data_IF_266722861790
#
_entry.id   IF_266722861790
#
_cell.length_a   1.000
_cell.length_b   1.000
_cell.length_c   1.000
_cell.angle_alpha   90.00
_cell.angle_beta   90.00
_cell.angle_gamma   90.00
#
_symmetry.space_group_name_H-M   'P 1'
#
loop_
_entity.id
_entity.type
_entity.pdbx_description
1 polymer ?
#
# COMPACT_ATOMS: atom_id res chain seq x y z
N UNK A 1 -27.95 -17.02 -8.48
CA UNK A 1 -26.96 -16.09 -8.02
C UNK A 1 -25.99 -15.10 -9.26
N UNK A 2 -25.55 -15.92 -9.81
CA UNK A 2 -24.53 -15.31 -10.85
C UNK A 2 -25.52 -14.91 -11.99
N UNK A 3 -26.58 -15.92 -12.65
CA UNK A 3 -27.06 -15.22 -13.61
C UNK A 3 -28.50 -14.61 -13.12
N UNK A 4 -28.87 -14.53 -12.30
CA UNK A 4 -29.88 -13.31 -11.97
C UNK A 4 -29.33 -12.13 -11.68
N UNK A 5 -28.36 -11.79 -11.29
CA UNK A 5 -27.50 -10.20 -11.47
C UNK A 5 -27.04 -10.13 -12.88
N UNK A 6 -27.17 -10.58 -14.08
CA UNK A 6 -26.77 -10.89 -15.10
C UNK A 6 -27.59 -9.92 -16.02
N UNK A 7 -28.87 -10.31 -15.81
CA UNK A 7 -29.99 -10.14 -16.03
C UNK A 7 -30.71 -8.60 -15.22
N UNK A 8 -30.16 -8.41 -13.84
CA UNK A 8 -30.70 -7.31 -13.82
C UNK A 8 -29.74 -6.27 -13.95
N UNK A 9 -28.52 -6.46 -14.23
CA UNK A 9 -27.17 -5.87 -15.15
C UNK A 9 -27.54 -5.38 -16.22
N UNK A 10 -27.96 -6.44 -16.97
CA UNK A 10 -28.47 -5.95 -18.33
C UNK A 10 -29.78 -5.61 -18.59
N UNK A 11 -31.04 -5.95 -17.59
CA UNK A 11 -31.87 -4.60 -17.79
C UNK A 11 -31.56 -3.32 -17.27
N UNK A 12 -31.01 -3.03 -16.46
CA UNK A 12 -30.08 -1.48 -16.12
C UNK A 12 -29.29 -1.11 -17.10
N UNK A 13 -28.40 -1.56 -18.01
CA UNK A 13 -27.97 -1.15 -19.24
C UNK A 13 -28.72 -0.86 -20.54
N UNK A 14 -29.67 -1.93 -20.80
CA UNK A 14 -30.91 -1.58 -21.59
C UNK A 14 -31.68 -0.35 -21.74
N UNK A 15 -32.04 -0.28 -20.29
CA UNK A 15 -32.92 0.59 -19.61
C UNK A 15 -31.84 2.28 -19.63
N UNK A 16 -30.83 2.50 -19.48
CA UNK A 16 -29.74 3.66 -19.78
C UNK A 16 -29.41 3.36 -21.31
N UNK A 17 -29.16 2.99 -22.13
CA UNK A 17 -29.66 2.93 -23.49
C UNK A 17 -30.40 3.49 -23.73
N UNK A 18 -31.57 3.23 -23.82
CA UNK A 18 -32.86 3.37 -24.37
C UNK A 18 -32.95 5.33 -23.65
N UNK A 19 -32.94 5.25 -22.36
CA UNK A 19 -32.95 7.03 -21.87
C UNK A 19 -31.62 7.64 -23.08
N UNK A 20 -30.69 7.11 -23.49
CA UNK A 20 -29.69 7.84 -23.96
C UNK A 20 -29.63 7.95 -25.42
N UNK A 21 -30.76 7.26 -26.23
CA UNK A 21 -30.98 6.74 -27.28
C UNK A 21 -29.56 6.09 -28.23
N UNK A 22 -29.29 5.21 -27.74
CA UNK A 22 -28.04 4.37 -27.88
C UNK A 22 -28.56 2.88 -28.47
N UNK A 23 -28.07 2.74 -29.18
CA UNK A 23 -28.02 1.27 -30.32
C UNK A 23 -28.02 0.21 -29.96
N UNK A 24 -28.96 -0.62 -29.26
CA UNK A 24 -28.36 -1.86 -28.72
C UNK A 24 -28.26 -2.81 -29.49
N UNK A 25 -27.27 -3.65 -29.56
CA UNK A 25 -26.50 -4.58 -30.60
C UNK A 25 -27.64 -5.95 -30.13
N UNK A 26 -28.00 -6.39 -31.32
CA UNK A 26 -28.65 -7.95 -31.42
C UNK A 26 -27.58 -8.83 -30.64
N UNK A 27 -27.91 -9.31 -29.93
CA UNK A 27 -27.33 -9.82 -28.52
C UNK A 27 -27.29 -11.52 -29.03
N UNK A 28 -28.58 -11.85 -29.94
CA UNK A 28 -28.39 -13.20 -30.69
C UNK A 28 -27.57 -13.54 -31.18
N UNK A 29 -27.19 -12.10 -32.48
CA UNK A 29 -25.95 -12.53 -33.33
C UNK A 29 -24.49 -13.19 -32.49
N UNK A 30 -23.82 -13.52 -34.02
CA UNK A 30 -22.58 -14.17 -33.72
C UNK A 30 -22.06 -12.86 -33.67
N UNK A 31 -21.02 -13.69 -32.36
CA UNK A 31 -19.39 -12.79 -32.02
C UNK A 31 -18.51 -12.96 -33.12
N UNK A 32 -17.76 -11.82 -33.75
CA UNK A 32 -16.82 -12.11 -34.33
C UNK A 32 -15.31 -11.29 -33.44
N UNK A 33 -14.23 -12.01 -32.73
CA UNK A 33 -13.49 -11.21 -32.22
C UNK A 33 -12.41 -10.36 -33.31
N UNK A 34 -12.40 -9.05 -33.05
CA UNK A 34 -11.58 -8.09 -34.09
C UNK A 34 -10.07 -8.25 -33.30
N UNK A 35 -9.23 -9.19 -33.97
CA UNK A 35 -7.84 -8.96 -33.99
C UNK A 35 -6.95 -9.24 -35.19
N UNK A 36 -5.48 -8.99 -35.47
CA UNK A 36 -5.06 -9.64 -36.51
C UNK A 36 -4.34 -10.77 -36.64
N UNK A 37 -5.22 -11.66 -35.87
CA UNK A 37 -5.04 -12.99 -35.81
C UNK A 37 -6.30 -13.76 -35.80
N UNK A 38 -7.24 -12.85 -36.33
CA UNK A 38 -8.75 -13.39 -36.70
C UNK A 38 -9.05 -14.02 -37.96
N UNK A 39 -7.83 -14.86 -38.26
CA UNK A 39 -8.58 -14.98 -40.00
C UNK A 39 -8.76 -16.93 -40.16
N UNK A 40 -9.09 -17.04 -39.20
CA UNK A 40 -9.94 -18.42 -39.24
C UNK A 40 -10.49 -19.37 -37.76
N UNK A 41 -10.89 -18.62 -36.92
CA UNK A 41 -11.51 -18.91 -35.63
C UNK A 41 -13.40 -18.28 -35.85
N UNK A 42 -14.24 -19.12 -36.52
CA UNK A 42 -15.55 -18.62 -35.91
C UNK A 42 -15.30 -19.13 -34.82
N UNK A 43 -15.93 -17.94 -33.60
CA UNK A 43 -16.40 -18.54 -32.57
C UNK A 43 -18.00 -18.47 -32.10
N UNK A 44 -18.45 -19.99 -32.40
CA UNK A 44 -19.59 -20.64 -32.24
C UNK A 44 -20.46 -19.94 -31.20
N UNK A 45 -20.34 -19.21 -30.68
CA UNK A 45 -20.58 -18.27 -29.51
C UNK A 45 -21.76 -17.10 -29.80
N UNK A 46 -22.65 -16.99 -29.03
CA UNK A 46 -23.59 -15.43 -29.07
C UNK A 46 -22.81 -13.90 -28.60
N UNK A 47 -22.93 -13.17 -29.40
CA UNK A 47 -22.97 -11.80 -28.70
C UNK A 47 -23.28 -11.21 -27.11
N UNK A 48 -24.35 -12.41 -26.79
CA UNK A 48 -24.58 -12.57 -25.66
C UNK A 48 -23.62 -13.46 -24.96
N UNK A 49 -23.45 -14.44 -25.22
CA UNK A 49 -22.41 -15.05 -24.39
C UNK A 49 -20.87 -14.82 -24.46
N UNK A 50 -20.84 -13.96 -25.31
CA UNK A 50 -19.44 -12.92 -25.50
C UNK A 50 -19.43 -12.18 -24.33
N UNK A 51 -20.31 -10.88 -23.90
CA UNK A 51 -20.89 -9.96 -22.77
C UNK A 51 -20.74 -10.67 -21.34
N UNK A 52 -21.67 -11.60 -21.80
CA UNK A 52 -22.14 -12.48 -20.24
C UNK A 52 -20.99 -13.46 -19.81
N UNK A 53 -20.16 -14.40 -20.30
CA UNK A 53 -19.48 -15.50 -20.12
C UNK A 53 -18.03 -15.05 -20.37
N UNK A 54 -17.41 -14.89 -21.15
CA UNK A 54 -16.20 -14.07 -20.96
C UNK A 54 -15.94 -12.76 -20.41
N UNK A 55 -16.57 -11.79 -20.94
CA UNK A 55 -16.31 -10.59 -20.08
C UNK A 55 -16.88 -10.20 -18.68
N UNK A 56 -18.18 -10.55 -18.81
CA UNK A 56 -18.88 -10.07 -16.88
C UNK A 56 -18.50 -11.25 -16.30
N UNK A 57 -18.46 -12.70 -16.40
CA UNK A 57 -18.36 -13.67 -15.20
C UNK A 57 -16.70 -14.10 -15.41
N UNK A 58 -15.89 -13.60 -16.28
CA UNK A 58 -14.77 -13.77 -15.91
C UNK A 58 -13.76 -12.35 -15.41
N UNK A 59 -14.96 -11.25 -15.17
CA UNK A 59 -14.30 -10.04 -14.34
C UNK A 59 -14.60 -10.34 -13.39
N UNK A 60 -15.46 -10.75 -13.04
CA UNK A 60 -16.50 -11.64 -11.62
C UNK A 60 -15.61 -12.55 -11.04
N UNK A 61 -14.97 -13.42 -11.74
CA UNK A 61 -14.13 -14.42 -11.28
C UNK A 61 -12.90 -13.75 -11.12
N UNK A 62 -12.02 -13.27 -11.71
CA UNK A 62 -10.99 -12.42 -11.36
C UNK A 62 -10.89 -11.58 -10.23
N UNK A 63 -12.36 -11.03 -9.69
CA UNK A 63 -12.34 -10.34 -8.84
C UNK A 63 -12.55 -11.27 -7.55
N UNK A 64 -13.05 -12.50 -7.69
CA UNK A 64 -13.43 -13.00 -6.59
C UNK A 64 -11.92 -14.15 -6.22
N UNK A 65 -11.31 -14.60 -7.17
CA UNK A 65 -10.01 -14.64 -7.33
C UNK A 65 -8.63 -13.74 -6.78
N UNK A 66 -9.16 -12.51 -6.84
CA UNK A 66 -8.21 -11.89 -6.04
C UNK A 66 -8.64 -11.42 -4.44
N UNK A 67 -9.47 -11.79 -4.36
CA UNK A 67 -9.90 -11.83 -2.72
C UNK A 67 -9.91 -12.35 -2.49
N UNK A 68 -10.26 -14.05 -2.95
CA UNK A 68 -9.50 -15.01 -2.27
C UNK A 68 -7.99 -14.92 -1.86
N UNK A 69 -7.21 -14.72 -2.98
CA UNK A 69 -5.85 -14.81 -3.07
C UNK A 69 -5.46 -13.77 -1.85
N UNK A 70 -5.97 -12.62 -2.06
CA UNK A 70 -5.71 -11.51 -0.63
C UNK A 70 -5.89 -11.64 0.30
N UNK A 71 -7.04 -12.10 1.01
CA UNK A 71 -7.86 -13.17 2.07
C UNK A 71 -7.59 -14.24 2.14
N UNK A 72 -6.68 -15.43 2.05
CA UNK A 72 -6.29 -16.44 2.10
C UNK A 72 -6.32 -16.81 3.38
N UNK A 73 -6.68 -17.81 3.67
CA UNK A 73 -6.67 -18.89 5.10
C UNK A 73 -5.57 -18.44 5.99
N UNK A 74 -4.57 -18.32 5.24
CA UNK A 74 -3.18 -17.80 6.27
C UNK A 74 -3.80 -16.13 6.43
N UNK A 75 -3.39 -15.93 5.81
CA UNK A 75 -4.25 -14.38 6.15
C UNK A 75 -5.18 -13.79 7.02
N UNK A 76 -6.17 -14.58 6.54
CA UNK A 76 -7.45 -14.66 8.31
C UNK A 76 -7.39 -15.12 9.32
N UNK A 77 -6.14 -16.30 9.25
CA UNK A 77 -5.84 -16.54 10.93
C UNK A 77 -4.42 -15.14 11.51
N UNK A 78 -3.89 -15.08 10.43
CA UNK A 78 -3.50 -13.85 10.72
C UNK A 78 -3.79 -12.82 11.74
N UNK A 79 -5.18 -12.17 10.45
CA UNK A 79 -5.80 -11.25 11.39
C UNK A 79 -6.93 -11.69 12.86
N UNK A 80 -7.52 -13.29 12.51
CA UNK A 80 -7.52 -13.92 13.32
C UNK A 80 -7.14 -13.81 15.16
N UNK A 81 -5.40 -14.18 15.00
CA UNK A 81 -4.41 -14.05 16.21
C UNK A 81 -4.54 -12.34 16.50
N UNK A 82 -4.32 -11.29 15.63
CA UNK A 82 -3.58 -10.26 15.78
C UNK A 82 -4.82 -9.13 16.97
N UNK A 83 -6.65 -10.21 16.48
CA UNK A 83 -7.56 -9.49 16.92
C UNK A 83 -7.31 -9.17 18.54
N UNK A 84 -6.83 -10.54 18.98
CA UNK A 84 -6.38 -10.55 20.81
C UNK A 84 -5.56 -8.81 21.28
N UNK A 85 -5.01 -8.48 19.84
CA UNK A 85 -4.68 -7.06 20.33
C UNK A 85 -5.09 -5.87 19.99
N UNK A 86 -6.49 -6.08 19.22
CA UNK A 86 -7.35 -4.88 19.25
C UNK A 86 -8.20 -4.36 20.77
N UNK A 87 -8.52 -3.40 20.98
CA UNK A 87 -9.24 -2.52 22.29
C UNK A 87 -10.41 -3.00 22.30
N UNK A 88 -10.97 -2.99 20.67
CA UNK A 88 -11.96 -2.88 20.61
C UNK A 88 -12.78 -4.61 21.72
N UNK A 89 -11.80 -5.72 21.77
CA UNK A 89 -11.68 -6.78 21.69
C UNK A 89 -11.51 -7.02 23.40
N UNK A 90 -11.92 -5.42 24.21
CA UNK A 90 -11.32 -5.66 25.58
C UNK A 90 -12.60 -6.50 26.33
N UNK A 91 -13.43 -7.02 25.90
CA UNK A 91 -14.45 -7.36 26.43
C UNK A 91 -14.30 -8.93 26.86
N UNK A 92 -13.22 -9.41 26.06
CA UNK A 92 -12.57 -10.58 25.47
C UNK A 92 -11.49 -11.45 26.79
N UNK A 93 -11.07 -12.49 27.20
CA UNK A 93 -10.19 -12.27 27.83
C UNK A 93 -8.85 -12.59 26.99
N UNK A 94 -8.01 -11.62 27.42
CA UNK A 94 -6.80 -11.70 26.71
C UNK A 94 -5.90 -13.00 26.32
N UNK A 95 -5.80 -13.26 25.16
CA UNK A 95 -5.14 -14.60 24.50
C UNK A 95 -3.93 -14.26 24.19
N UNK A 96 -3.14 -14.24 25.14
CA UNK A 96 -1.18 -14.14 25.38
C UNK A 96 -0.61 -15.46 24.17
N UNK A 97 -1.61 -16.54 23.98
CA UNK A 97 -0.77 -17.16 22.82
C UNK A 97 -0.91 -17.31 21.90
N UNK A 98 -2.15 -16.42 21.53
CA UNK A 98 -2.52 -15.98 20.13
C UNK A 98 -1.23 -14.99 19.60
N UNK A 99 -0.80 -14.02 20.37
CA UNK A 99 0.18 -13.41 20.16
C UNK A 99 1.70 -13.91 19.70
N UNK A 100 1.57 -15.28 20.62
CA UNK A 100 2.96 -15.64 20.44
C UNK A 100 2.99 -16.11 18.91
N UNK A 101 1.49 -17.24 18.70
CA UNK A 101 1.14 -17.90 17.38
C UNK A 101 1.59 -17.10 16.19
N UNK A 102 0.82 -15.54 16.52
CA UNK A 102 1.56 -14.72 15.36
C UNK A 102 2.39 -14.48 14.96
N UNK A 103 3.82 -14.32 16.27
CA UNK A 103 4.84 -13.77 15.67
C UNK A 103 5.78 -15.40 15.47
N UNK A 104 5.47 -16.75 15.94
CA UNK A 104 6.10 -17.68 15.39
C UNK A 104 5.97 -18.55 13.86
N UNK A 105 4.35 -17.75 13.78
CA UNK A 105 4.05 -18.08 12.26
C UNK A 105 4.31 -17.62 11.44
N UNK A 106 3.63 -15.83 11.32
CA UNK A 106 3.67 -14.85 10.89
C UNK A 106 5.40 -13.97 10.30
N UNK A 107 5.34 -13.44 11.61
CA UNK A 107 7.10 -12.63 11.67
C UNK A 107 8.16 -13.47 12.21
N UNK A 108 8.64 -14.75 12.18
CA UNK A 108 9.74 -16.02 12.17
C UNK A 108 10.77 -15.09 12.20
N UNK A 109 11.73 -13.69 10.83
CA UNK A 109 12.05 -13.49 10.46
C UNK A 109 12.58 -12.14 11.49
N UNK A 110 11.33 -11.64 11.84
CA UNK A 110 11.17 -10.37 12.87
C UNK A 110 12.02 -10.20 14.03
N UNK A 111 11.66 -11.39 14.69
CA UNK A 111 12.10 -12.06 16.08
C UNK A 111 13.25 -13.15 16.15
N UNK A 112 13.86 -12.62 16.69
CA UNK A 112 14.99 -13.90 17.74
C UNK A 112 14.32 -14.91 18.32
N UNK A 113 14.51 -16.14 18.61
CA UNK A 113 13.86 -17.10 19.10
C UNK A 113 13.96 -16.48 21.30
N UNK A 114 15.16 -15.98 21.32
CA UNK A 114 15.32 -15.14 22.59
C UNK A 114 14.20 -13.72 22.86
N UNK A 115 14.26 -13.31 22.08
CA UNK A 115 12.96 -12.55 21.87
C UNK A 115 11.79 -12.52 21.78
N UNK A 116 11.02 -13.92 21.19
CA UNK A 116 10.28 -15.04 21.57
C UNK A 116 9.99 -15.18 22.68
N UNK A 117 11.43 -15.84 23.78
CA UNK A 117 11.12 -16.35 25.24
C UNK A 117 10.34 -14.68 25.81
N UNK A 118 11.36 -13.38 25.48
CA UNK A 118 10.96 -12.35 26.09
C UNK A 118 9.93 -11.92 25.93
N UNK A 119 9.16 -12.30 24.95
CA UNK A 119 7.96 -11.91 24.89
C UNK A 119 6.81 -12.38 25.70
N UNK A 120 6.85 -14.64 25.83
CA UNK A 120 6.32 -14.97 26.55
C UNK A 120 6.03 -14.49 27.83
N UNK A 121 7.48 -13.82 27.89
CA UNK A 121 7.11 -13.15 29.67
C UNK A 121 6.50 -12.17 29.94
N UNK A 122 6.92 -11.15 28.93
CA UNK A 122 6.27 -9.81 28.73
C UNK A 122 5.08 -9.31 28.85
N UNK A 123 4.03 -10.50 28.18
CA UNK A 123 3.10 -10.87 27.85
C UNK A 123 2.08 -10.79 29.04
N UNK A 124 2.71 -11.47 30.46
CA UNK A 124 1.66 -11.80 31.43
C UNK A 124 1.89 -10.35 32.16
N UNK A 125 2.74 -9.49 32.15
CA UNK A 125 2.91 -8.15 32.72
C UNK A 125 1.76 -7.29 31.63
N UNK A 126 2.07 -7.66 30.35
CA UNK A 126 1.47 -6.30 29.65
C UNK A 126 -0.08 -6.80 29.98
N UNK A 127 -0.21 -7.83 30.43
CA UNK A 127 -2.05 -8.38 31.02
C UNK A 127 -2.90 -7.35 31.59
N UNK A 128 -1.79 -7.28 33.16
CA UNK A 128 -2.02 -6.25 34.05
C UNK A 128 -1.72 -4.95 34.01
N UNK A 129 -0.58 -4.49 33.39
CA UNK A 129 -0.24 -3.08 33.22
C UNK A 129 -1.05 -2.12 31.82
N UNK A 130 -1.49 -3.04 31.08
CA UNK A 130 -2.50 -2.31 29.87
C UNK A 130 -3.31 -2.76 29.43
N UNK A 131 -3.44 -3.84 29.23
CA UNK A 131 -4.96 -5.07 28.73
C UNK A 131 -6.06 -4.36 30.32
N UNK A 132 -5.81 -4.41 31.62
CA UNK A 132 -6.48 -4.26 32.66
C UNK A 132 -6.84 -2.71 32.81
N UNK A 133 -6.00 -1.97 32.05
CA UNK A 133 -6.07 -0.38 32.37
C UNK A 133 -7.50 0.07 31.99
N UNK A 134 -8.17 1.44 32.82
CA UNK A 134 -9.24 1.76 32.50
C UNK A 134 -9.80 2.42 30.89
N UNK A 135 -8.40 2.81 30.84
CA UNK A 135 -8.18 3.57 29.49
C UNK A 135 -8.14 2.96 28.48
N UNK A 136 -7.33 2.40 28.06
CA UNK A 136 -7.15 0.73 27.29
C UNK A 136 -9.11 0.00 26.94
N UNK A 137 -9.62 0.29 27.48
CA UNK A 137 -11.32 -0.40 27.70
C UNK A 137 -11.83 0.35 26.62
N UNK A 138 -11.16 1.60 26.89
CA UNK A 138 -12.38 3.08 26.10
C UNK A 138 -11.53 3.26 24.86
N UNK A 139 -10.11 2.66 24.48
CA UNK A 139 -9.91 2.88 22.82
C UNK A 139 -11.08 2.26 22.00
N UNK A 140 -10.68 2.03 20.22
CA UNK A 140 -11.62 2.34 19.57
C UNK A 140 -11.03 1.14 18.65
N UNK A 141 -9.66 1.17 18.18
CA UNK A 141 -8.68 0.68 17.63
C UNK A 141 -7.28 0.67 18.14
N UNK A 142 -6.66 -0.13 17.37
CA UNK A 142 -4.81 -0.43 17.73
C UNK A 142 -4.08 0.92 17.13
N UNK A 143 -4.64 1.23 16.49
CA UNK A 143 -4.00 2.86 15.94
C UNK A 143 -4.04 3.89 17.26
N UNK A 144 -5.12 4.04 18.06
CA UNK A 144 -5.09 4.64 19.40
C UNK A 144 -4.59 3.95 20.43
N UNK A 145 -4.30 2.83 20.40
CA UNK A 145 -3.53 2.00 21.27
C UNK A 145 -2.02 2.14 20.75
N UNK A 146 -1.62 2.15 19.95
CA UNK A 146 -0.32 2.57 19.96
C UNK A 146 0.29 4.00 19.79
N UNK A 147 -0.57 5.17 19.86
CA UNK A 147 -0.31 6.53 20.06
C UNK A 147 -0.62 6.48 21.58
N UNK A 148 -1.38 5.99 22.55
CA UNK A 148 -1.84 5.72 23.60
C UNK A 148 -0.17 5.27 25.08
N UNK A 149 0.04 4.14 24.16
CA UNK A 149 1.54 3.40 24.98
C UNK A 149 2.68 4.31 24.78
N UNK A 150 2.69 5.05 24.03
CA UNK A 150 3.95 6.30 23.47
C UNK A 150 3.42 7.40 23.99
N UNK A 151 2.46 7.76 24.24
CA UNK A 151 2.09 9.08 25.33
C UNK A 151 2.22 8.31 26.84
N UNK A 152 2.29 7.52 27.27
CA UNK A 152 2.32 6.89 28.15
C UNK A 152 3.66 6.41 29.02
N UNK A 153 4.98 6.77 27.70
CA UNK A 153 6.15 5.89 27.92
C UNK A 153 6.29 4.46 27.71
N UNK A 154 5.22 3.78 27.81
CA UNK A 154 5.12 1.90 27.72
C UNK A 154 5.55 1.35 26.65
N UNK A 155 6.02 2.06 25.73
CA UNK A 155 6.61 1.47 24.50
C UNK A 155 7.76 0.90 24.97
N UNK A 156 8.28 1.72 25.69
CA UNK A 156 9.90 1.29 26.00
C UNK A 156 9.72 0.04 27.18
N UNK A 157 9.02 -0.11 27.61
CA UNK A 157 8.73 -1.54 28.41
C UNK A 157 8.12 -2.73 28.06
N UNK A 158 7.53 -2.25 26.96
CA UNK A 158 6.91 -3.28 25.76
C UNK A 158 7.15 -2.93 24.61
N UNK A 159 8.85 -2.85 24.43
CA UNK A 159 9.12 -3.22 22.81
C UNK A 159 8.97 -3.59 22.43
N UNK A 160 8.72 -5.33 22.14
CA UNK A 160 8.76 -6.35 21.84
C UNK A 160 7.17 -6.34 21.27
N UNK A 161 6.02 -5.91 21.98
CA UNK A 161 4.57 -5.52 21.69
C UNK A 161 4.32 -4.52 20.99
N UNK A 162 5.16 -3.15 21.18
CA UNK A 162 4.79 -1.94 20.19
C UNK A 162 5.38 -2.49 19.51
N UNK A 163 6.65 -3.37 18.58
CA UNK A 163 7.58 -3.67 17.43
C UNK A 163 5.91 -4.10 16.64
N UNK A 164 5.40 -5.47 17.51
CA UNK A 164 4.61 -5.91 16.66
C UNK A 164 2.90 -5.41 16.29
N UNK A 165 2.94 -4.32 17.47
CA UNK A 165 1.31 -3.49 17.13
C UNK A 165 2.01 -2.67 15.85
N UNK A 166 3.02 -2.02 15.71
CA UNK A 166 3.75 -1.48 14.03
C UNK A 166 3.49 -2.57 13.66
N UNK A 167 4.56 -3.06 13.28
CA UNK A 167 4.20 -4.69 11.95
C UNK A 167 2.92 -4.30 11.82
N UNK A 168 2.05 -5.03 12.78
CA UNK A 168 0.17 -4.99 12.36
C UNK A 168 -0.01 -4.05 11.75
N UNK A 169 -0.03 -2.50 11.77
CA UNK A 169 -0.25 -1.38 11.32
C UNK A 169 -0.03 -0.86 9.90
N UNK A 170 1.68 -1.48 9.43
CA UNK A 170 1.88 -1.54 8.65
C UNK A 170 2.08 -2.46 6.99
N UNK A 171 1.14 -3.34 7.61
CA UNK A 171 0.74 -4.02 6.73
C UNK A 171 0.15 -3.76 5.90
N UNK A 172 0.40 -3.74 4.37
CA UNK A 172 -0.63 -3.37 3.48
C UNK A 172 -1.47 -4.01 3.07
N UNK A 173 -2.57 -3.71 4.15
CA UNK A 173 -4.23 -3.98 4.07
C UNK A 173 -4.89 -3.17 3.10
N UNK A 174 -4.15 -1.88 3.03
CA UNK A 174 -4.72 -1.12 1.85
C UNK A 174 -3.61 -0.96 0.33
N UNK A 175 -3.78 -1.54 -0.26
CA UNK A 175 -3.41 -1.23 -1.89
C UNK A 175 -3.71 0.09 -2.32
N UNK A 176 -4.55 0.55 -1.95
CA UNK A 176 -4.30 2.41 -1.84
C UNK A 176 -3.74 2.77 -2.25
N UNK A 177 -2.52 2.99 -1.44
CA UNK A 177 -0.96 3.51 -1.43
C UNK A 177 -0.48 2.92 -2.77
N UNK A 178 -0.59 1.98 -3.07
CA UNK A 178 0.56 1.39 -4.86
C UNK A 178 -0.64 1.32 -5.75
N UNK A 179 -1.80 1.32 -5.60
CA UNK A 179 -2.32 1.68 -6.86
C UNK A 179 -2.66 3.48 -6.90
N UNK A 180 -2.20 4.28 -5.89
CA UNK A 180 -2.19 5.53 -6.28
C UNK A 180 -0.69 5.84 -6.74
N UNK A 181 0.27 5.06 -6.31
CA UNK A 181 1.81 5.13 -6.62
C UNK A 181 1.43 4.89 -8.39
N UNK A 182 1.06 3.87 -8.69
CA UNK A 182 0.99 3.42 -9.98
C UNK A 182 0.09 3.99 -11.26
N UNK A 183 -1.00 4.77 -10.54
CA UNK A 183 -2.16 6.15 -10.95
C UNK A 183 -1.20 7.17 -11.74
N UNK A 184 -0.16 7.59 -10.29
CA UNK A 184 0.61 8.67 -10.55
C UNK A 184 1.37 8.42 -11.44
N UNK A 185 2.42 7.21 -11.52
CA UNK A 185 2.84 6.58 -12.63
C UNK A 185 2.80 6.30 -14.06
N UNK A 186 1.05 6.30 -14.30
CA UNK A 186 0.65 6.72 -15.14
C UNK A 186 -0.01 8.06 -15.41
N UNK A 187 -0.05 9.02 -14.76
CA UNK A 187 -0.35 10.77 -15.19
C UNK A 187 1.61 11.13 -15.37
N UNK A 188 2.49 10.79 -14.49
CA UNK A 188 4.13 11.41 -14.54
C UNK A 188 4.33 10.23 -16.14
N UNK A 189 4.06 9.14 -16.31
CA UNK A 189 4.53 8.69 -17.67
C UNK A 189 3.49 9.18 -18.56
N UNK A 190 3.35 10.01 -19.24
CA UNK A 190 1.98 10.51 -20.10
C UNK A 190 2.36 9.68 -21.67
N UNK A 191 2.03 9.60 -22.89
CA UNK A 191 2.43 8.58 -24.04
C UNK A 191 3.50 9.40 -24.97
N UNK A 192 4.04 11.04 -24.36
CA UNK A 192 4.52 11.97 -24.89
C UNK A 192 5.77 12.23 -24.16
N UNK A 193 6.11 11.42 -22.94
CA UNK A 193 6.67 11.11 -21.89
C UNK A 193 7.36 9.93 -21.49
N UNK A 194 7.15 9.07 -22.72
CA UNK A 194 7.51 7.50 -22.53
C UNK A 194 9.07 6.94 -22.54
N UNK A 195 9.73 8.05 -22.59
CA UNK A 195 11.52 8.30 -22.32
C UNK A 195 12.16 9.48 -21.61
N UNK A 196 11.98 9.05 -19.96
CA UNK A 196 12.14 9.45 -18.57
C UNK A 196 13.37 8.42 -18.28
N UNK A 197 14.49 9.12 -17.48
CA UNK A 197 15.64 8.43 -16.77
C UNK A 197 14.88 7.66 -15.34
N UNK A 198 15.02 6.93 -15.21
CA UNK A 198 14.55 5.88 -14.01
C UNK A 198 15.10 6.22 -12.55
N UNK A 199 15.91 7.45 -12.42
CA UNK A 199 16.10 7.62 -11.24
C UNK A 199 15.45 9.56 -11.04
N UNK A 200 15.51 10.57 -12.27
CA UNK A 200 14.17 11.70 -12.71
C UNK A 200 13.17 10.64 -12.23
N UNK A 201 12.56 9.74 -12.82
CA UNK A 201 10.58 9.12 -12.70
C UNK A 201 10.52 9.10 -11.72
N UNK A 202 11.65 8.41 -10.41
CA UNK A 202 11.22 7.94 -9.17
C UNK A 202 11.19 9.38 -8.07
N UNK A 203 12.29 10.66 -8.52
CA UNK A 203 12.50 11.79 -7.46
C UNK A 203 10.77 12.20 -8.06
N UNK A 204 10.65 12.25 -9.57
CA UNK A 204 8.97 13.10 -9.61
C UNK A 204 7.94 12.18 -8.98
N UNK A 205 7.92 10.91 -8.89
CA UNK A 205 6.61 9.84 -8.44
C UNK A 205 6.82 10.37 -6.83
N UNK A 206 7.97 10.36 -6.09
CA UNK A 206 8.29 11.16 -5.17
C UNK A 206 7.56 11.77 -4.80
N UNK A 207 7.12 13.23 -5.15
CA UNK A 207 7.45 14.57 -4.98
C UNK A 207 5.87 14.66 -5.48
N UNK A 208 5.05 13.37 -6.03
CA UNK A 208 3.83 13.68 -6.47
C UNK A 208 2.74 12.87 -5.35
N UNK A 209 3.76 11.52 -4.88
CA UNK A 209 2.70 10.54 -3.91
C UNK A 209 3.20 11.66 -2.37
N UNK A 210 4.22 12.11 -2.24
CA UNK A 210 4.27 13.13 -1.11
C UNK A 210 4.04 14.56 -0.93
N UNK A 211 2.63 14.64 -1.81
CA UNK A 211 2.24 16.44 -2.56
C UNK A 211 2.02 16.42 -1.20
N UNK A 212 1.43 16.13 -0.06
CA UNK A 212 1.04 17.03 0.62
C UNK A 212 2.23 17.32 1.95
N UNK A 213 2.96 16.54 1.82
CA UNK A 213 4.51 17.22 2.46
C UNK A 213 5.42 18.28 1.75
N UNK A 214 5.41 17.72 0.41
CA UNK A 214 5.99 18.77 -0.70
C UNK A 214 5.46 19.90 -0.80
N UNK A 215 4.26 20.22 -0.58
CA UNK A 215 3.68 21.71 -0.77
C UNK A 215 3.54 22.06 1.02
N UNK A 216 4.26 22.01 1.78
CA UNK A 216 4.65 22.59 2.96
C UNK A 216 5.98 22.89 2.83
N UNK A 217 7.01 23.03 1.88
CA UNK A 217 8.80 23.12 1.37
C UNK A 217 8.37 24.35 1.01
N UNK A 218 8.23 25.63 1.72
CA UNK A 218 8.79 26.46 0.69
C UNK A 218 10.48 26.64 -0.84
N UNK A 219 9.30 27.37 -1.79
CA UNK A 219 10.40 27.55 -2.56
C UNK A 219 11.14 28.47 -2.45
N UNK A 220 11.09 29.46 -1.66
CA UNK A 220 12.25 30.23 -1.08
C UNK A 220 13.07 29.53 -0.86
N UNK A 221 12.74 28.73 0.30
CA UNK A 221 14.06 27.98 1.20
C UNK A 221 14.65 26.78 0.71
N UNK A 222 14.24 26.69 -0.83
CA UNK A 222 15.30 25.55 -1.54
C UNK A 222 16.10 26.33 -2.43
N UNK A 223 15.50 27.41 -2.91
CA UNK A 223 16.13 29.01 -3.35
C UNK A 223 17.86 29.45 -2.69
N UNK A 224 17.09 29.55 -1.45
CA UNK A 224 18.18 30.23 -1.22
C UNK A 224 19.50 28.89 -0.51
N UNK A 225 18.81 27.63 -0.12
CA UNK A 225 20.01 26.50 -0.41
C UNK A 225 20.32 25.91 -1.50
N UNK A 226 19.62 26.14 -2.30
CA UNK A 226 20.31 26.41 -3.60
C UNK A 226 21.79 27.21 -3.77
N UNK A 227 21.54 28.24 -3.76
CA UNK A 227 22.46 29.39 -3.22
C UNK A 227 23.28 29.03 -2.52
N UNK A 228 22.89 28.57 -1.46
CA UNK A 228 24.09 28.24 -0.80
C UNK A 228 25.33 27.19 -1.16
N UNK A 229 24.50 26.39 -1.84
CA UNK A 229 25.41 25.25 -2.66
C UNK A 229 26.18 25.79 -3.53
N UNK A 230 27.39 26.77 -3.24
CA UNK A 230 27.61 27.75 -4.33
C UNK A 230 28.19 26.69 -5.39
N UNK A 231 28.88 25.79 -5.26
CA UNK A 231 30.09 25.68 -6.07
C UNK A 231 29.40 24.23 -7.19
N UNK A 232 28.52 24.05 -7.53
CA UNK A 232 28.28 23.29 -8.94
C UNK A 232 28.09 24.28 -10.39
N UNK A 233 28.85 24.18 -10.46
CA UNK A 233 28.61 24.91 -11.83
C UNK A 233 28.41 23.66 -13.19
N UNK A 234 27.40 23.44 -13.25
CA UNK A 234 26.45 21.97 -13.85
C UNK A 234 26.80 23.05 -15.35
N UNK A 235 28.25 21.91 -16.28
CA UNK A 235 28.40 22.81 -17.83
C UNK A 235 27.66 23.01 -18.61
N UNK A 236 26.46 23.86 -18.66
CA UNK A 236 25.61 24.01 -19.54
C UNK A 236 26.32 23.97 -21.20
N UNK A 237 26.50 22.87 -21.81
CA UNK A 237 26.98 22.56 -23.00
C UNK A 237 25.95 23.48 -24.07
N UNK A 238 26.12 24.50 -24.68
CA UNK A 238 25.79 25.04 -25.87
C UNK A 238 25.02 23.58 -26.95
N UNK A 239 25.30 22.56 -27.06
CA UNK A 239 25.23 21.71 -28.06
C UNK A 239 24.21 20.58 -28.02
N UNK A 240 24.38 19.82 -27.06
CA UNK A 240 23.83 18.63 -27.02
C UNK A 240 22.12 18.65 -25.76
N UNK A 241 20.76 18.48 -26.10
CA UNK A 241 20.07 18.85 -25.38
C UNK A 241 19.22 17.26 -24.83
N UNK A 242 20.25 16.47 -24.54
CA UNK A 242 20.08 15.59 -23.13
C UNK A 242 21.15 15.87 -22.28
N UNK A 243 20.99 15.68 -21.13
CA UNK A 243 21.73 15.73 -19.43
C UNK A 243 21.28 14.69 -18.90
N UNK A 244 22.70 13.69 -18.70
CA UNK A 244 22.62 12.53 -18.05
C UNK A 244 22.77 13.02 -16.29
N UNK A 245 22.22 12.75 -15.82
CA UNK A 245 22.63 13.79 -13.96
C UNK A 245 23.14 11.92 -13.60
N UNK A 246 24.37 12.11 -13.50
CA UNK A 246 25.07 11.59 -12.03
C UNK A 246 25.43 11.93 -10.93
N UNK A 247 24.94 11.70 -9.87
CA UNK A 247 24.60 12.12 -8.43
C UNK A 247 25.92 11.27 -7.83
N UNK A 248 27.00 11.82 -7.65
CA UNK A 248 27.97 10.79 -7.42
C UNK A 248 28.30 11.44 -5.93
N UNK A 249 27.47 10.63 -4.77
CA UNK A 249 27.68 10.47 -3.60
C UNK A 249 28.93 10.07 -2.52
N UNK A 250 29.77 10.94 -2.50
CA UNK A 250 30.92 10.21 -1.66
C UNK A 250 30.53 9.86 -0.15
N UNK A 251 30.91 8.57 -0.24
CA UNK A 251 31.10 8.17 1.39
C UNK A 251 32.24 7.49 1.17
N UNK A 252 33.20 7.96 1.81
CA UNK A 252 34.84 7.12 1.70
C UNK A 252 34.17 6.63 3.38
N UNK A 253 33.71 4.46 3.26
CA UNK A 253 34.14 3.39 3.76
C UNK A 253 34.02 2.84 2.66
N UNK A 254 35.17 2.12 2.21
CA UNK A 254 35.27 0.76 1.95
C UNK A 254 34.86 -0.24 2.14
N UNK A 255 34.09 -1.39 1.19
CA UNK A 255 33.89 -2.81 0.70
C UNK A 255 33.63 -2.43 -0.75
N UNK A 256 34.65 -3.66 -1.58
CA UNK A 256 34.20 -3.93 -2.50
C UNK A 256 33.76 -4.93 -2.62
N UNK A 257 32.44 -4.94 -3.10
CA UNK A 257 31.54 -6.07 -3.52
C UNK A 257 31.17 -5.81 -4.81
N UNK A 258 31.87 -6.88 -5.83
CA UNK A 258 31.40 -7.71 -6.99
C UNK A 258 30.49 -7.77 -7.11
N UNK A 259 28.80 -7.53 -6.89
CA UNK A 259 27.76 -8.70 -7.43
C UNK A 259 27.45 -8.82 -8.80
N UNK A 260 27.42 -10.07 -8.85
CA UNK A 260 26.85 -10.36 -10.64
C UNK A 260 25.14 -10.38 -10.48
N UNK A 261 24.89 -10.00 -11.60
CA UNK A 261 23.18 -9.73 -12.19
C UNK A 261 22.99 -11.43 -11.95
N UNK A 262 21.98 -11.37 -10.93
CA UNK A 262 20.87 -12.62 -11.43
C UNK A 262 19.38 -11.95 -11.02
N UNK A 263 18.30 -12.56 -12.00
CA UNK A 263 17.20 -11.83 -12.47
C UNK A 263 16.22 -12.10 -11.37
N UNK A 264 15.94 -11.42 -9.74
CA UNK A 264 15.23 -11.30 -8.77
C UNK A 264 14.64 -9.95 -8.63
N UNK A 265 14.14 -8.96 -9.37
CA UNK A 265 14.45 -7.81 -8.68
C UNK A 265 13.16 -7.72 -8.37
N UNK A 266 12.25 -8.33 -8.58
CA UNK A 266 10.61 -8.13 -7.37
C UNK A 266 10.81 -7.86 -5.54
N UNK A 267 11.60 -8.99 -5.09
CA UNK A 267 11.16 -9.35 -4.22
C UNK A 267 12.27 -8.18 -2.96
N UNK A 268 13.79 -7.74 -3.43
CA UNK A 268 14.47 -7.41 -2.41
C UNK A 268 14.51 -5.96 -2.35
N UNK A 269 14.09 -5.08 -3.25
CA UNK A 269 14.27 -3.60 -2.95
C UNK A 269 12.81 -3.30 -2.02
N UNK A 270 12.21 -3.62 -1.93
CA UNK A 270 10.67 -4.02 -1.36
C UNK A 270 10.77 -4.13 0.37
N UNK A 271 11.44 -4.58 0.47
CA UNK A 271 11.84 -4.97 2.08
C UNK A 271 13.17 -3.45 2.95
N UNK A 272 14.57 -3.68 2.73
CA UNK A 272 15.19 -2.59 2.55
C UNK A 272 14.84 -1.03 2.39
N UNK A 273 13.75 -0.72 1.79
CA UNK A 273 13.53 1.00 1.38
C UNK A 273 12.51 0.80 2.52
N UNK A 274 11.56 0.21 2.41
CA UNK A 274 10.74 0.04 3.37
C UNK A 274 10.88 0.19 4.93
N UNK A 275 11.87 -0.79 5.23
CA UNK A 275 12.26 -0.45 6.68
C UNK A 275 13.00 1.21 7.06
N UNK A 276 14.09 1.51 5.96
CA UNK A 276 14.54 2.62 6.44
C UNK A 276 13.14 3.69 5.73
N UNK A 277 11.90 3.57 5.56
CA UNK A 277 10.92 4.53 5.23
C UNK A 277 9.75 4.59 6.46
N UNK A 278 9.42 3.36 7.48
CA UNK A 278 8.60 3.10 8.73
C UNK A 278 9.40 3.68 9.65
N UNK A 279 11.08 3.82 9.80
CA UNK A 279 11.56 3.65 10.86
C UNK A 279 11.52 5.50 11.03
N UNK A 280 11.48 6.09 9.91
CA UNK A 280 11.43 7.80 9.62
C UNK A 280 9.85 8.17 9.95
N UNK A 281 8.56 7.57 9.43
CA UNK A 281 7.50 8.18 8.99
C UNK A 281 7.08 7.27 10.48
N UNK A 282 7.63 6.65 11.72
CA UNK A 282 6.68 6.55 12.83
C UNK A 282 7.57 7.51 14.15
N UNK A 283 8.89 8.35 13.35
CA UNK A 283 9.57 9.26 14.48
C UNK A 283 8.31 10.83 13.69
N UNK A 284 8.03 10.54 12.34
CA UNK A 284 6.70 11.94 12.13
C UNK A 284 5.67 11.98 12.79
N UNK A 285 5.40 10.51 12.70
CA UNK A 285 4.21 10.38 13.34
C UNK A 285 3.81 10.60 14.83
N UNK A 286 4.91 10.20 15.31
CA UNK A 286 4.73 10.85 17.13
C UNK A 286 5.52 11.94 17.17
N UNK A 287 5.60 13.15 16.22
CA UNK A 287 5.77 14.18 16.29
C UNK A 287 5.01 15.08 15.70
N UNK A 288 3.57 14.86 15.49
CA UNK A 288 2.73 15.40 14.64
C UNK A 288 1.32 15.34 15.18
N UNK A 289 1.40 14.62 16.25
CA UNK A 289 -0.60 14.73 16.17
C UNK A 289 -0.86 15.62 17.25
N UNK A 290 -1.32 16.84 16.28
CA UNK A 290 -2.59 18.02 16.89
C UNK A 290 -3.63 17.17 15.43
N UNK A 291 -4.36 16.31 16.60
CA UNK A 291 -5.43 15.59 15.42
C UNK A 291 -6.76 16.26 15.92
N UNK A 292 -6.92 17.63 15.99
CA UNK A 292 -8.60 18.33 16.42
C UNK A 292 -8.85 19.71 15.64
N UNK A 293 -8.20 20.05 14.40
CA UNK A 293 -8.83 20.75 13.77
C UNK A 293 -9.41 20.79 12.73
N UNK A 294 -9.47 19.90 11.81
CA UNK A 294 -9.24 19.12 10.90
C UNK A 294 -10.88 19.22 10.10
N UNK A 295 -11.81 18.83 10.90
CA UNK A 295 -13.24 18.70 11.30
C UNK A 295 -14.41 19.45 11.11
N UNK A 296 -14.18 20.88 11.07
CA UNK A 296 -14.64 22.30 10.78
C UNK A 296 -14.79 22.83 9.79
N UNK A 297 -14.09 22.60 9.05
CA UNK A 297 -14.21 23.21 7.19
C UNK A 297 -14.63 22.27 6.20
N UNK A 298 -15.73 21.69 5.94
CA UNK A 298 -15.83 21.22 4.65
C UNK A 298 -16.94 22.07 3.98
N UNK A 299 -16.66 23.01 3.05
CA UNK A 299 -17.12 23.78 2.17
C UNK A 299 -18.03 22.08 0.91
N UNK A 300 -19.16 22.44 0.64
CA UNK A 300 -19.64 21.35 -0.42
C UNK A 300 -19.31 21.68 -1.75
N UNK A 301 -18.83 20.79 -2.66
CA UNK A 301 -18.97 20.48 -4.06
C UNK A 301 -19.50 19.02 -4.05
#
# INVERSE_FOLDING_TARGET
>A
MKDEKWDDLLYCVKSFCQVRNIDIPDLSSSYFSRGARARNKHSDHTLDHHYRVDIFYEAINCQLMELDHRFSDSTMEMFRLASTLDPKNAHEPFRSLDVCQLVEKFYPEDFSDHEKTILKMKLQHYVIDVVQHEVYKKLTCIGELCQWLVRTRRETTFDLIYRLICLLLTLPVSTATIERSFSAMNIVKTRVRNKMDDEFLNDSLLLFIEREVAEKISLEEIVEDFKAAKDRRIPTCTCCSVTHLQFKTDNSKGVNETFSYNNNWQQSIGMSHMKSFMDEDVKHLLVGMKFKDVLSKAPNW
#
